data_IF_483798439820
#
_entry.id   IF_483798439820
#
_cell.length_a   1.000
_cell.length_b   1.000
_cell.length_c   1.000
_cell.angle_alpha   90.00
_cell.angle_beta   90.00
_cell.angle_gamma   90.00
#
_symmetry.space_group_name_H-M   'P 1'
#
loop_
_entity.id
_entity.type
_entity.pdbx_description
1 polymer ?
#
# COMPACT_ATOMS: atom_id res chain seq x y z
N UNK A 1 3.44 -7.33 36.32
CA UNK A 1 2.66 -8.28 35.56
C UNK A 1 3.83 -8.68 34.27
N UNK A 2 4.36 -10.15 34.52
CA UNK A 2 4.90 -10.24 33.25
C UNK A 2 4.15 -10.17 31.87
N UNK A 3 4.52 -9.65 31.06
CA UNK A 3 3.90 -9.97 29.95
C UNK A 3 4.66 -11.18 29.15
N UNK A 4 3.62 -12.33 29.07
CA UNK A 4 4.10 -13.40 28.26
C UNK A 4 4.10 -12.74 26.66
N UNK A 5 5.19 -13.07 26.03
CA UNK A 5 5.43 -12.92 24.22
C UNK A 5 4.37 -14.38 23.99
N UNK A 6 3.46 -13.61 22.91
CA UNK A 6 2.93 -14.32 22.24
C UNK A 6 3.48 -15.20 20.83
N UNK A 7 3.71 -16.23 20.58
CA UNK A 7 5.00 -16.68 19.51
C UNK A 7 4.11 -17.58 18.95
N UNK A 8 3.35 -17.28 17.75
CA UNK A 8 3.01 -18.69 16.61
C UNK A 8 4.17 -18.74 15.70
N UNK A 9 3.45 -20.13 16.04
CA UNK A 9 4.27 -21.50 15.17
C UNK A 9 3.68 -21.38 13.60
N UNK A 10 4.52 -21.74 12.57
CA UNK A 10 4.55 -21.27 11.26
C UNK A 10 3.45 -22.27 10.75
N UNK A 11 3.02 -23.46 11.46
CA UNK A 11 1.72 -24.16 11.13
C UNK A 11 0.06 -23.59 11.44
N UNK A 12 0.52 -22.50 12.60
CA UNK A 12 -0.52 -21.74 12.43
C UNK A 12 -0.98 -20.16 11.94
N UNK A 13 -0.14 -20.42 11.08
CA UNK A 13 -0.66 -19.08 10.03
C UNK A 13 -1.64 -19.69 8.80
N UNK A 14 -2.61 -19.45 9.01
CA UNK A 14 -3.58 -19.31 7.91
C UNK A 14 -2.77 -18.97 6.31
N UNK A 15 -2.54 -17.68 6.16
CA UNK A 15 -1.49 -17.29 5.24
C UNK A 15 -0.10 -16.79 5.57
N UNK A 16 0.60 -17.45 4.58
CA UNK A 16 2.02 -17.21 4.88
C UNK A 16 2.20 -15.69 4.90
N UNK A 17 2.73 -14.59 6.36
CA UNK A 17 3.44 -13.87 6.13
C UNK A 17 4.40 -13.23 5.33
N UNK A 18 4.37 -11.80 5.19
CA UNK A 18 5.17 -11.20 4.10
C UNK A 18 6.23 -11.11 4.52
N UNK A 19 7.06 -11.58 6.46
CA UNK A 19 7.68 -11.22 6.48
C UNK A 19 7.90 -12.33 7.65
N UNK A 20 8.41 -13.53 7.22
CA UNK A 20 8.83 -14.71 7.88
C UNK A 20 9.76 -15.00 9.00
N UNK A 21 11.03 -14.16 8.69
CA UNK A 21 12.22 -14.11 9.14
C UNK A 21 13.06 -12.72 9.02
N UNK A 22 12.64 -12.19 10.11
CA UNK A 22 13.44 -10.95 10.47
C UNK A 22 14.81 -10.89 9.92
N UNK A 23 15.09 -11.53 10.70
CA UNK A 23 16.70 -11.28 10.83
C UNK A 23 17.70 -11.51 8.98
N UNK A 24 17.22 -12.62 8.27
CA UNK A 24 17.13 -12.95 7.33
C UNK A 24 16.90 -11.66 6.44
N UNK A 25 15.46 -11.31 6.56
CA UNK A 25 15.09 -10.10 6.22
C UNK A 25 16.18 -8.82 6.32
N UNK A 26 16.56 -8.53 7.30
CA UNK A 26 17.88 -7.47 7.36
C UNK A 26 19.37 -8.08 6.90
N UNK A 27 19.34 -8.91 5.86
CA UNK A 27 20.69 -9.16 5.14
C UNK A 27 20.78 -8.30 4.43
N UNK A 28 22.38 -7.98 4.21
CA UNK A 28 22.71 -6.76 3.19
C UNK A 28 22.15 -7.10 2.00
N UNK A 29 21.83 -5.93 1.18
CA UNK A 29 20.88 -6.03 0.01
C UNK A 29 19.34 -5.77 0.20
N UNK A 30 19.18 -5.82 1.03
CA UNK A 30 17.57 -5.82 1.89
C UNK A 30 16.82 -4.32 0.78
N UNK A 31 17.62 -3.31 1.20
CA UNK A 31 16.96 -1.74 0.97
C UNK A 31 16.96 -1.98 -0.89
N UNK A 32 18.27 -2.44 -1.70
CA UNK A 32 18.19 -2.46 -3.02
C UNK A 32 17.02 -3.23 -3.20
N UNK A 33 17.00 -4.55 -3.07
CA UNK A 33 15.86 -5.15 -3.14
C UNK A 33 14.18 -4.39 -3.18
N UNK A 34 14.30 -3.54 -2.09
CA UNK A 34 12.66 -2.95 -2.16
C UNK A 34 12.38 -1.48 -2.44
N UNK A 35 13.34 -1.10 -3.11
CA UNK A 35 13.66 0.08 -4.16
C UNK A 35 13.72 -0.80 -5.08
N UNK A 36 13.93 -1.64 -5.46
CA UNK A 36 13.81 -2.37 -7.05
C UNK A 36 12.13 -2.88 -7.13
N UNK A 37 11.58 -3.20 -6.06
CA UNK A 37 9.82 -2.80 -6.43
C UNK A 37 9.11 -1.78 -6.08
N UNK A 38 9.96 -0.58 -6.43
CA UNK A 38 9.47 0.83 -6.56
C UNK A 38 9.80 1.16 -7.90
N UNK A 39 8.31 2.04 -8.34
CA UNK A 39 8.63 2.17 -10.21
C UNK A 39 8.80 3.43 -10.03
N UNK A 40 9.02 4.33 -9.29
CA UNK A 40 9.26 5.79 -9.43
C UNK A 40 8.52 6.60 -9.69
N UNK A 41 8.21 7.90 -10.03
CA UNK A 41 8.40 8.89 -10.79
C UNK A 41 8.25 9.01 -12.49
N UNK A 42 7.78 8.83 -13.50
CA UNK A 42 8.23 8.77 -14.63
C UNK A 42 9.27 10.26 -14.65
N UNK A 43 10.28 9.72 -15.46
CA UNK A 43 11.71 10.60 -16.03
C UNK A 43 12.63 10.91 -14.96
N UNK A 44 12.35 10.19 -14.12
CA UNK A 44 13.47 10.16 -12.63
C UNK A 44 13.15 11.03 -11.80
N UNK A 45 12.02 11.32 -11.85
CA UNK A 45 11.59 11.97 -10.42
C UNK A 45 11.35 11.81 -9.53
N UNK A 46 12.24 11.10 -8.94
CA UNK A 46 12.54 10.32 -7.64
C UNK A 46 11.26 9.27 -6.98
N UNK A 47 11.37 8.79 -5.47
CA UNK A 47 10.08 8.09 -5.18
C UNK A 47 8.96 9.08 -5.22
N UNK A 48 7.92 8.94 -4.87
CA UNK A 48 6.61 9.57 -4.47
C UNK A 48 5.56 8.33 -3.39
N UNK A 49 5.63 8.75 -2.28
CA UNK A 49 4.58 7.42 -1.40
C UNK A 49 3.14 7.63 -2.53
N UNK A 50 2.57 8.73 -2.91
CA UNK A 50 1.28 8.85 -3.16
C UNK A 50 1.19 8.19 -5.24
N UNK A 51 1.87 7.94 -5.76
CA UNK A 51 2.55 7.38 -6.75
C UNK A 51 2.61 6.22 -6.76
N UNK A 52 3.50 5.68 -5.70
CA UNK A 52 3.91 4.57 -5.29
C UNK A 52 2.56 3.70 -5.08
N UNK A 53 1.64 4.09 -4.47
CA UNK A 53 0.17 3.53 -3.69
C UNK A 53 -0.77 3.54 -4.62
N UNK A 54 -1.05 4.90 -5.17
CA UNK A 54 -2.20 4.66 -5.80
C UNK A 54 -2.03 5.03 -7.42
N UNK A 55 -1.09 5.82 -7.74
CA UNK A 55 -1.63 6.42 -9.31
C UNK A 55 -0.94 5.17 -10.32
N UNK A 56 0.62 4.50 -10.08
CA UNK A 56 0.62 3.37 -10.62
C UNK A 56 -0.06 2.41 -10.83
N UNK A 57 -0.92 1.78 -10.08
CA UNK A 57 -1.89 0.87 -10.34
C UNK A 57 -3.50 1.56 -10.84
N UNK A 58 -3.39 2.80 -10.74
CA UNK A 58 -5.06 3.49 -10.97
C UNK A 58 -4.89 3.27 -12.65
N UNK A 59 -3.65 3.50 -13.38
CA UNK A 59 -3.58 3.01 -14.80
C UNK A 59 -3.16 1.95 -15.64
N UNK A 60 -2.71 0.91 -13.98
CA UNK A 60 -2.11 -0.27 -15.10
C UNK A 60 -3.37 -1.90 -14.65
N UNK A 61 -3.12 -2.66 -14.55
CA UNK A 61 -3.50 -3.62 -14.63
C UNK A 61 -4.70 -4.28 -13.35
N UNK A 62 -4.23 -3.04 -12.09
CA UNK A 62 -5.37 -3.07 -11.12
C UNK A 62 -6.06 -1.76 -10.76
N UNK A 63 -5.75 -1.24 -12.20
CA UNK A 63 -7.08 -0.13 -12.32
C UNK A 63 -8.36 -0.33 -11.08
N UNK A 64 -9.37 -1.83 -12.01
CA UNK A 64 -10.39 -2.28 -11.16
C UNK A 64 -10.39 -2.76 -10.07
N UNK A 65 -9.26 -2.67 -9.30
CA UNK A 65 -9.43 -3.87 -7.98
C UNK A 65 -9.25 -2.75 -7.05
N UNK A 66 -10.24 -3.33 -5.83
CA UNK A 66 -10.57 -2.47 -4.38
C UNK A 66 -9.45 -2.07 -4.01
N UNK A 67 -9.02 -0.53 -3.73
CA UNK A 67 -8.24 0.03 -3.57
C UNK A 67 -8.28 0.54 -1.64
N UNK A 68 -9.63 1.07 -1.91
CA UNK A 68 -10.19 2.18 -0.54
C UNK A 68 -11.80 1.51 0.20
N UNK A 69 -11.76 0.52 1.17
CA UNK A 69 -13.06 0.18 1.90
C UNK A 69 -13.56 1.22 2.97
N UNK A 70 -14.29 2.32 2.87
CA UNK A 70 -15.00 3.00 3.67
C UNK A 70 -15.96 2.18 4.84
N UNK A 71 -15.68 2.53 5.80
CA UNK A 71 -17.49 1.92 6.28
C UNK A 71 -17.70 3.02 7.06
N UNK A 72 -18.63 3.10 7.25
CA UNK A 72 -19.43 4.09 8.06
C UNK A 72 -19.94 3.86 9.46
N UNK A 73 -20.58 4.47 10.30
CA UNK A 73 -20.83 4.23 11.68
C UNK A 73 -22.12 3.65 11.39
N UNK A 74 -23.11 3.33 10.79
CA UNK A 74 -24.72 2.57 10.52
C UNK A 74 -24.14 1.58 9.63
N UNK A 75 -23.09 0.79 9.49
CA UNK A 75 -22.71 -0.31 8.22
C UNK A 75 -22.53 -0.27 6.91
N UNK A 76 -23.02 1.54 6.41
CA UNK A 76 -22.93 1.75 5.09
C UNK A 76 -21.44 1.08 4.72
N UNK A 77 -21.13 0.85 3.72
CA UNK A 77 -19.88 -0.01 2.87
C UNK A 77 -20.13 0.96 1.22
N UNK A 78 -18.86 1.89 1.24
CA UNK A 78 -18.09 2.42 0.54
C UNK A 78 -17.30 2.31 -0.49
N UNK A 79 -16.67 1.67 -1.60
CA UNK A 79 -15.41 1.43 -2.34
C UNK A 79 -15.11 1.89 -3.58
N UNK A 80 -13.92 2.12 -3.08
CA UNK A 80 -13.07 2.85 -4.52
C UNK A 80 -12.00 1.59 -5.36
N UNK A 81 -12.34 1.71 -5.98
CA UNK A 81 -11.15 1.03 -7.07
C UNK A 81 -10.04 2.24 -7.16
N UNK A 82 -9.21 1.59 -7.27
CA UNK A 82 -7.84 2.33 -7.60
C UNK A 82 -8.27 3.61 -8.86
N UNK A 83 -8.81 3.10 -10.34
CA UNK A 83 -8.51 4.09 -11.02
C UNK A 83 -9.84 5.54 -10.43
N UNK A 84 -11.22 4.97 -9.50
CA UNK A 84 -11.86 5.82 -8.64
C UNK A 84 -10.89 6.66 -7.91
N UNK A 85 -10.14 6.30 -6.98
CA UNK A 85 -9.12 6.83 -6.11
C UNK A 85 -8.50 7.84 -6.87
N UNK A 86 -7.74 7.36 -7.42
CA UNK A 86 -6.98 8.11 -8.17
C UNK A 86 -7.34 9.34 -9.11
N UNK A 87 -8.46 9.23 -9.50
CA UNK A 87 -9.51 10.34 -9.94
C UNK A 87 -10.39 11.41 -9.15
N UNK A 88 -10.30 10.81 -7.45
CA UNK A 88 -10.76 11.81 -6.25
C UNK A 88 -9.73 12.50 -5.89
N UNK A 89 -8.67 11.81 -5.73
CA UNK A 89 -7.41 12.45 -5.27
C UNK A 89 -6.90 13.79 -6.30
N UNK A 90 -7.27 13.90 -7.57
CA UNK A 90 -6.62 14.64 -8.52
C UNK A 90 -7.81 15.73 -8.24
N UNK A 91 -9.08 15.34 -8.38
CA UNK A 91 -10.06 16.48 -8.36
C UNK A 91 -9.98 17.27 -6.77
N UNK A 92 -9.17 16.51 -5.97
CA UNK A 92 -9.11 17.28 -4.51
C UNK A 92 -7.47 18.45 -5.17
N UNK A 93 -6.49 17.42 -5.20
CA UNK A 93 -5.41 18.37 -5.29
C UNK A 93 -5.85 20.17 -6.53
N UNK A 94 -7.26 19.46 -7.45
CA UNK A 94 -7.62 20.81 -8.00
C UNK A 94 -8.27 21.53 -7.62
N UNK A 95 -8.65 21.09 -6.81
CA UNK A 95 -9.65 22.24 -5.77
C UNK A 95 -8.75 23.07 -5.01
N UNK A 96 -7.80 22.50 -4.13
CA UNK A 96 -6.34 23.09 -3.22
C UNK A 96 -6.25 24.14 -4.28
N UNK A 97 -5.42 23.74 -5.51
CA UNK A 97 -4.78 24.79 -6.23
C UNK A 97 -5.47 25.75 -6.79
N UNK A 98 -7.27 25.83 -6.76
CA UNK A 98 -8.12 26.90 -6.95
C UNK A 98 -8.34 28.12 -5.80
N UNK A 99 -7.82 27.47 -4.69
CA UNK A 99 -7.82 28.60 -3.25
C UNK A 99 -7.00 29.55 -3.25
#
# INVERSE_FOLDING_TARGET
MAVTALVKSASEFKVTPNLLDYDASLAPGFWERARGELDGLPGDGGLNIAYEAVDRHAVGARADHLALRCLGKRGEIHDFTYAELGRETSRFANALRSL
#
